data_IF_299420589279
#
_entry.id   IF_299420589279
#
_cell.length_a   1.000
_cell.length_b   1.000
_cell.length_c   1.000
_cell.angle_alpha   90.00
_cell.angle_beta   90.00
_cell.angle_gamma   90.00
#
_symmetry.space_group_name_H-M   'P 1'
#
loop_
_entity.id
_entity.type
_entity.pdbx_description
1 polymer ?
#
# COMPACT_ATOMS: atom_id res chain seq x y z
N UNK A 1 -11.15 -7.93 26.49
CA UNK A 1 -9.85 -7.74 25.46
C UNK A 1 -10.50 -6.08 24.48
N UNK A 2 -9.81 -4.77 24.67
CA UNK A 2 -10.70 -4.34 23.59
C UNK A 2 -9.93 -4.28 22.21
N UNK A 3 -10.85 -4.25 21.31
CA UNK A 3 -10.35 -3.71 19.80
C UNK A 3 -10.68 -3.10 19.21
N UNK A 4 -10.19 -2.29 18.54
CA UNK A 4 -10.98 -1.56 17.37
C UNK A 4 -10.95 -1.76 16.25
N UNK A 5 -12.07 -1.89 15.41
CA UNK A 5 -12.45 -2.18 13.92
C UNK A 5 -12.56 -0.87 13.24
N UNK A 6 -12.27 -0.61 12.10
CA UNK A 6 -11.76 0.23 11.22
C UNK A 6 -13.57 0.25 10.34
N UNK A 7 -14.07 1.00 10.75
CA UNK A 7 -15.30 0.93 10.90
C UNK A 7 -16.49 2.21 11.04
N UNK A 8 -16.66 3.19 9.85
CA UNK A 8 -16.76 4.44 9.69
C UNK A 8 -15.45 5.39 9.94
N UNK A 9 -15.56 6.25 10.00
CA UNK A 9 -14.41 7.63 10.06
C UNK A 9 -13.95 7.55 11.18
N UNK A 10 -14.29 6.75 12.63
CA UNK A 10 -13.77 6.76 14.03
C UNK A 10 -13.08 5.85 14.51
N UNK A 11 -13.50 4.66 13.85
CA UNK A 11 -13.49 3.28 14.17
C UNK A 11 -14.53 3.01 15.40
N UNK A 12 -14.57 1.46 15.63
CA UNK A 12 -15.70 1.05 16.55
C UNK A 12 -14.68 0.36 17.94
N UNK A 13 -14.85 0.66 18.56
CA UNK A 13 -14.09 -0.04 19.95
C UNK A 13 -15.32 -1.57 20.41
N UNK A 14 -14.69 -2.41 20.32
CA UNK A 14 -15.52 -3.62 20.65
C UNK A 14 -14.87 -4.46 21.85
N UNK A 15 -15.72 -4.87 23.18
CA UNK A 15 -14.83 -5.75 23.79
C UNK A 15 -15.26 -7.24 23.63
N UNK A 16 -13.51 -7.80 23.39
CA UNK A 16 -13.91 -9.47 22.94
C UNK A 16 -13.80 -10.13 23.83
N UNK A 17 -14.68 -11.29 24.45
CA UNK A 17 -13.86 -12.30 25.33
C UNK A 17 -12.59 -12.98 24.98
N UNK A 18 -11.55 -12.80 26.07
CA UNK A 18 -10.34 -13.51 25.12
C UNK A 18 -10.24 -14.96 25.51
N UNK A 19 -10.49 -15.61 25.95
CA UNK A 19 -10.76 -17.02 25.50
C UNK A 19 -11.75 -17.72 24.40
N UNK A 20 -12.13 -16.71 24.17
CA UNK A 20 -12.91 -17.60 22.51
C UNK A 20 -12.32 -16.63 21.33
N UNK A 21 -11.64 -15.48 21.46
CA UNK A 21 -11.11 -14.61 20.44
C UNK A 21 -10.12 -14.85 20.01
N UNK A 22 -9.66 -15.00 18.77
CA UNK A 22 -8.15 -14.68 18.45
C UNK A 22 -8.15 -13.65 17.42
N UNK A 23 -7.19 -12.16 17.94
CA UNK A 23 -7.40 -11.21 16.69
C UNK A 23 -5.97 -11.46 15.94
N UNK A 24 -6.13 -11.86 14.94
CA UNK A 24 -5.20 -11.46 14.04
C UNK A 24 -4.98 -10.18 13.68
N UNK A 25 -3.67 -9.40 13.36
CA UNK A 25 -3.02 -8.23 12.81
C UNK A 25 -1.82 -8.23 12.15
N UNK A 26 -2.38 -7.53 10.58
CA UNK A 26 -1.07 -7.56 9.63
C UNK A 26 -0.10 -6.85 10.87
N UNK A 27 0.74 -6.99 9.85
CA UNK A 27 2.61 -6.30 10.35
C UNK A 27 2.60 -5.14 9.26
N UNK A 28 2.55 -3.77 10.10
CA UNK A 28 2.51 -2.69 9.13
C UNK A 28 3.86 -2.30 9.54
N UNK A 29 4.46 -2.14 8.10
CA UNK A 29 5.46 -1.24 7.69
C UNK A 29 5.61 0.34 8.03
N UNK A 30 7.06 0.65 8.37
CA UNK A 30 7.07 1.79 8.06
C UNK A 30 6.78 2.60 6.88
N UNK A 31 6.49 3.86 6.46
CA UNK A 31 6.53 4.99 5.22
C UNK A 31 8.02 4.28 5.17
N UNK A 32 8.31 5.06 3.77
CA UNK A 32 9.50 5.10 3.41
C UNK A 32 10.17 6.36 3.30
N UNK A 33 11.39 6.57 4.00
CA UNK A 33 11.87 7.93 4.42
C UNK A 33 12.12 9.22 3.26
N UNK A 34 11.80 8.60 1.98
CA UNK A 34 12.04 9.42 0.97
C UNK A 34 11.07 8.69 -0.66
N UNK A 35 9.53 8.51 -0.55
CA UNK A 35 8.72 7.81 -1.43
C UNK A 35 9.04 8.70 -2.65
N UNK A 36 9.01 9.24 -2.71
CA UNK A 36 9.49 10.05 -3.93
C UNK A 36 10.89 9.52 -4.89
N UNK A 37 11.70 9.92 -4.08
CA UNK A 37 13.47 8.97 -4.53
C UNK A 37 13.09 7.36 -5.09
N UNK A 38 12.20 6.98 -3.90
CA UNK A 38 12.20 5.52 -4.72
C UNK A 38 11.30 4.88 -5.42
N UNK A 39 10.50 5.93 -5.87
CA UNK A 39 9.42 5.51 -7.38
C UNK A 39 10.87 5.86 -8.23
N UNK A 40 11.10 7.09 -8.18
CA UNK A 40 12.72 7.40 -9.58
C UNK A 40 13.32 6.17 -9.29
N UNK A 41 13.84 5.62 -8.43
CA UNK A 41 14.78 4.42 -8.42
C UNK A 41 14.12 3.18 -9.10
N UNK A 42 13.28 3.04 -8.36
CA UNK A 42 12.32 1.76 -8.79
C UNK A 42 12.29 1.98 -10.87
N UNK A 43 11.73 2.73 -11.09
CA UNK A 43 11.91 3.13 -12.60
C UNK A 43 12.97 3.40 -13.69
N UNK A 44 13.66 3.67 -13.05
CA UNK A 44 15.53 3.52 -13.11
C UNK A 44 16.02 2.20 -12.92
N UNK A 45 15.87 1.44 -12.28
CA UNK A 45 16.35 0.11 -11.75
C UNK A 45 14.99 -0.88 -11.57
N UNK A 46 14.52 -1.58 -12.86
CA UNK A 46 13.42 -2.20 -12.49
C UNK A 46 13.46 -4.04 -12.12
N UNK A 47 13.07 -4.32 -11.54
CA UNK A 47 12.99 -6.12 -11.56
C UNK A 47 13.07 -6.68 -12.61
N UNK A 48 13.93 -7.91 -13.19
CA UNK A 48 13.25 -8.27 -14.05
C UNK A 48 13.33 -7.86 -15.28
N UNK A 49 13.74 -6.88 -15.48
CA UNK A 49 13.09 -6.56 -16.93
C UNK A 49 14.62 -4.92 -17.71
N UNK A 50 13.88 -4.57 -18.88
CA UNK A 50 15.27 -3.72 -18.88
C UNK A 50 14.93 -1.88 -18.50
N UNK A 51 15.10 -1.02 -18.20
CA UNK A 51 14.46 0.29 -17.87
C UNK A 51 13.91 1.26 -18.92
N UNK A 52 12.53 1.83 -18.45
CA UNK A 52 12.12 2.26 -19.23
C UNK A 52 12.32 2.76 -20.65
N UNK A 53 13.71 3.73 -20.44
CA UNK A 53 14.08 4.75 -21.23
C UNK A 53 14.95 3.97 -22.64
N UNK A 54 15.18 2.33 -22.26
CA UNK A 54 15.71 1.65 -23.05
C UNK A 54 14.58 0.92 -23.91
N UNK A 55 13.65 0.62 -23.80
CA UNK A 55 12.45 0.23 -24.59
C UNK A 55 12.55 1.01 -25.89
N UNK A 56 12.42 0.13 -26.64
CA UNK A 56 12.44 0.65 -28.41
C UNK A 56 11.22 1.28 -28.41
N UNK A 57 11.57 2.88 -29.31
CA UNK A 57 10.57 3.90 -29.51
C UNK A 57 9.14 3.26 -30.80
N UNK A 58 9.95 2.29 -31.15
CA UNK A 58 9.00 1.52 -32.20
C UNK A 58 7.33 0.90 -31.39
N UNK A 59 7.86 0.37 -30.19
CA UNK A 59 6.47 0.63 -29.27
C UNK A 59 5.60 1.35 -29.19
N UNK A 60 4.36 0.67 -29.06
CA UNK A 60 3.45 1.65 -28.53
C UNK A 60 3.04 1.42 -27.12
N UNK A 61 3.46 2.67 -26.18
CA UNK A 61 3.52 3.28 -25.20
C UNK A 61 2.35 3.38 -24.48
N UNK A 62 1.53 2.06 -23.87
CA UNK A 62 0.30 2.79 -23.30
C UNK A 62 0.89 2.55 -21.43
N UNK A 63 -0.03 3.52 -20.74
CA UNK A 63 0.12 3.94 -19.02
C UNK A 63 -1.59 3.56 -18.63
N UNK A 64 -1.41 2.53 -17.82
CA UNK A 64 -2.53 2.48 -17.05
C UNK A 64 -2.71 2.75 -15.38
N UNK A 65 -3.34 3.39 -15.32
CA UNK A 65 -3.64 4.17 -14.39
C UNK A 65 -4.83 3.72 -13.25
N UNK A 66 -4.80 3.14 -12.44
CA UNK A 66 -6.25 2.55 -11.55
C UNK A 66 -6.92 3.46 -10.94
N UNK A 67 -8.13 3.61 -10.65
CA UNK A 67 -9.37 4.06 -10.33
C UNK A 67 -8.86 4.71 -8.32
N UNK A 68 -9.39 5.66 -8.37
CA UNK A 68 -9.51 6.14 -6.97
C UNK A 68 -10.09 5.44 -5.94
N UNK A 69 -9.99 4.37 -6.19
CA UNK A 69 -11.16 3.41 -5.36
C UNK A 69 -10.46 2.88 -4.09
N UNK A 70 -9.10 2.54 -4.49
CA UNK A 70 -7.82 2.86 -3.26
C UNK A 70 -8.01 3.62 -2.17
N UNK A 71 -7.96 2.70 -1.28
CA UNK A 71 -7.75 3.60 0.01
C UNK A 71 -6.54 4.55 0.50
N UNK A 72 -7.03 5.50 0.92
CA UNK A 72 -6.24 6.40 0.97
C UNK A 72 -5.23 6.10 2.00
N UNK A 73 -3.76 5.71 1.35
CA UNK A 73 -2.68 5.85 2.72
C UNK A 73 -2.10 6.08 4.00
N UNK A 74 -2.86 7.55 3.91
CA UNK A 74 -2.65 8.40 4.83
C UNK A 74 -3.38 8.14 5.79
N UNK A 75 -4.31 7.10 6.15
CA UNK A 75 -5.04 6.42 6.98
C UNK A 75 -4.24 5.52 8.07
N UNK A 76 -2.81 5.26 7.17
CA UNK A 76 -2.24 4.02 8.00
C UNK A 76 -1.91 4.11 9.50
N UNK A 77 -1.43 5.52 9.57
CA UNK A 77 -0.30 6.28 10.99
C UNK A 77 -1.20 6.05 12.14
#
# INVERSE_FOLDING_TARGET
>A
MDVRLSYGKTGLIIKCPPKQTTVIEPTFVNSLPDPKGAIQNAIRNPIDSKPFKNISPKLDKKLVFQSVTLPDQSLQN
#
